data_IF_105228410904
#
_entry.id   IF_105228410904
#
_cell.length_a   1.000
_cell.length_b   1.000
_cell.length_c   1.000
_cell.angle_alpha   90.00
_cell.angle_beta   90.00
_cell.angle_gamma   90.00
#
_symmetry.space_group_name_H-M   'P 1'
#
loop_
_entity.id
_entity.type
_entity.pdbx_description
1 polymer ?
#
# COMPACT_ATOMS: atom_id res chain seq x y z
N UNK A 1 -0.35 -22.58 -6.94
CA UNK A 1 -0.53 -21.77 -5.37
C UNK A 1 0.38 -20.47 -4.66
N UNK A 2 0.64 -19.51 -4.38
CA UNK A 2 1.69 -18.53 -4.27
C UNK A 2 2.58 -18.84 -2.50
N UNK A 3 3.14 -18.76 -2.71
CA UNK A 3 4.05 -19.17 -1.68
C UNK A 3 3.86 -18.34 -0.58
N UNK A 4 3.82 -18.88 0.87
CA UNK A 4 3.50 -17.91 2.10
C UNK A 4 4.70 -16.64 2.11
N UNK A 5 5.67 -16.79 1.88
CA UNK A 5 6.50 -16.25 2.08
C UNK A 5 6.01 -14.54 1.07
N UNK A 6 5.45 -15.19 -0.43
CA UNK A 6 5.01 -13.90 -1.02
C UNK A 6 3.98 -13.09 -0.42
N UNK A 7 2.95 -14.12 0.21
CA UNK A 7 1.63 -13.95 0.32
C UNK A 7 2.01 -12.32 2.05
N UNK A 8 2.80 -12.83 2.56
CA UNK A 8 3.15 -11.91 3.78
C UNK A 8 3.89 -11.24 3.28
N UNK A 9 4.51 -10.80 2.26
CA UNK A 9 5.10 -9.29 1.51
C UNK A 9 4.06 -8.90 1.03
N UNK A 10 3.26 -9.13 0.51
CA UNK A 10 1.79 -8.80 -0.12
C UNK A 10 1.04 -8.17 1.04
N UNK A 11 0.82 -8.89 1.74
CA UNK A 11 0.12 -8.36 2.91
C UNK A 11 0.95 -7.43 3.96
N UNK A 12 1.54 -7.19 3.87
CA UNK A 12 2.29 -6.17 4.39
C UNK A 12 2.83 -4.78 3.96
N UNK A 13 2.67 -4.76 2.52
CA UNK A 13 2.39 -3.98 1.24
C UNK A 13 0.82 -2.89 1.22
N UNK A 14 0.24 -4.10 1.68
CA UNK A 14 -1.61 -3.43 1.31
C UNK A 14 -1.88 -3.10 3.01
N UNK A 15 -0.96 -3.46 4.73
CA UNK A 15 -1.00 -2.71 5.65
C UNK A 15 -0.39 -1.44 5.48
N UNK A 16 1.00 -1.10 4.93
CA UNK A 16 1.47 -0.30 4.58
C UNK A 16 0.70 0.91 3.83
N UNK A 17 0.38 0.72 3.20
CA UNK A 17 -0.37 1.57 2.07
C UNK A 17 -1.62 1.60 2.64
N UNK A 18 -2.28 0.84 3.57
CA UNK A 18 -3.93 1.53 4.16
C UNK A 18 -3.15 2.56 4.63
N UNK A 19 -2.41 1.94 6.00
CA UNK A 19 -1.57 3.02 6.86
C UNK A 19 -1.07 4.53 6.48
N UNK A 20 -0.54 4.40 5.49
CA UNK A 20 -0.40 5.78 4.36
C UNK A 20 -1.94 6.68 4.10
N UNK A 21 -2.90 5.87 3.56
CA UNK A 21 -4.05 6.13 3.53
C UNK A 21 -4.64 6.93 4.32
N UNK A 22 -5.14 6.07 5.40
CA UNK A 22 -5.65 6.92 6.47
C UNK A 22 -4.68 8.36 7.36
N UNK A 23 -3.28 8.93 6.60
CA UNK A 23 -3.02 9.31 7.04
C UNK A 23 -3.59 10.70 6.27
N UNK A 24 -3.38 10.30 5.14
CA UNK A 24 -3.65 11.08 4.18
C UNK A 24 -5.41 11.87 4.53
N UNK A 25 -6.11 11.08 4.55
CA UNK A 25 -7.94 11.14 5.00
C UNK A 25 -7.64 11.89 6.20
N UNK A 26 -6.69 12.06 6.87
CA UNK A 26 -6.42 12.73 7.98
C UNK A 26 -6.72 13.88 7.71
N UNK A 27 -5.40 14.14 7.43
CA UNK A 27 -4.79 15.38 6.44
C UNK A 27 -5.73 16.60 5.90
N UNK A 28 -6.15 15.67 5.06
CA UNK A 28 -7.18 16.27 4.14
C UNK A 28 -8.57 16.77 4.76
N UNK A 29 -9.22 15.64 5.84
CA UNK A 29 -10.34 16.34 6.42
C UNK A 29 -10.18 17.11 7.36
N UNK A 30 -8.49 17.77 7.76
CA UNK A 30 -8.07 18.99 8.77
C UNK A 30 -7.88 20.28 8.36
N UNK A 31 -9.00 20.89 8.70
CA UNK A 31 -9.39 22.58 7.73
C UNK A 31 -8.13 23.24 8.39
N UNK A 32 -7.70 23.07 9.46
CA UNK A 32 -6.75 24.06 10.43
C UNK A 32 -5.73 23.73 9.49
N UNK A 33 -5.72 22.87 8.53
CA UNK A 33 -4.31 22.54 8.07
C UNK A 33 -4.00 23.73 6.62
N UNK A 34 -3.02 24.60 6.26
CA UNK A 34 -3.35 25.57 5.15
C UNK A 34 -3.12 24.49 3.93
N UNK A 35 -3.58 24.52 3.13
CA UNK A 35 -3.28 24.15 1.49
C UNK A 35 -1.56 24.14 1.35
N UNK A 36 -0.45 24.90 1.09
CA UNK A 36 0.74 24.17 1.79
C UNK A 36 1.32 23.47 2.41
N UNK A 37 0.89 23.26 3.52
CA UNK A 37 0.89 22.35 4.44
C UNK A 37 0.72 21.08 4.43
N UNK A 38 -0.31 21.13 3.62
CA UNK A 38 -1.21 20.22 3.40
C UNK A 38 -0.61 19.56 2.02
N UNK A 39 -0.31 19.95 1.28
CA UNK A 39 0.77 19.40 -0.14
C UNK A 39 2.04 18.95 0.39
N UNK A 40 2.70 19.63 1.43
CA UNK A 40 4.11 19.54 1.61
C UNK A 40 3.90 18.16 2.18
N UNK A 41 3.02 17.90 3.39
CA UNK A 41 2.50 16.41 3.87
C UNK A 41 2.08 14.89 3.32
N UNK A 42 1.69 15.94 1.97
CA UNK A 42 1.22 14.65 1.48
C UNK A 42 2.17 14.04 0.63
N UNK A 43 3.50 15.10 -0.44
CA UNK A 43 4.52 14.65 -0.21
C UNK A 43 5.76 14.01 0.24
N UNK A 44 5.63 14.34 1.81
CA UNK A 44 6.10 13.76 2.40
C UNK A 44 5.65 12.50 2.54
N UNK A 45 4.23 11.89 2.61
CA UNK A 45 3.90 10.81 3.11
C UNK A 45 3.78 9.94 1.84
N UNK A 46 4.22 10.26 0.64
CA UNK A 46 4.37 9.34 -0.70
C UNK A 46 5.75 9.05 -0.99
N UNK A 47 7.02 10.09 -0.16
CA UNK A 47 8.40 9.38 0.04
C UNK A 47 8.19 8.37 0.64
N UNK A 48 7.74 8.87 1.86
CA UNK A 48 7.71 7.66 3.30
C UNK A 48 7.01 6.39 2.83
N UNK A 49 5.71 6.29 2.34
CA UNK A 49 5.08 4.95 1.84
C UNK A 49 5.93 4.34 0.79
N UNK A 50 6.85 5.01 -0.15
CA UNK A 50 7.64 4.49 -1.36
C UNK A 50 8.94 4.18 -0.17
N UNK A 51 9.56 4.53 0.33
CA UNK A 51 10.78 4.06 1.35
C UNK A 51 9.99 2.94 2.00
N UNK A 52 9.37 2.50 2.84
CA UNK A 52 8.38 1.22 3.46
C UNK A 52 8.44 0.28 2.73
N UNK A 53 7.89 0.22 1.34
CA UNK A 53 7.93 -0.32 0.28
C UNK A 53 9.03 -1.20 -0.13
N UNK A 54 10.04 -0.43 -0.22
CA UNK A 54 11.49 -0.80 -0.71
C UNK A 54 12.14 -1.78 0.36
N UNK A 55 11.89 -0.91 1.94
CA UNK A 55 12.27 -1.96 3.17
C UNK A 55 11.81 -3.04 2.92
N UNK A 56 10.50 -2.97 2.93
CA UNK A 56 9.42 -4.25 2.92
C UNK A 56 10.09 -5.71 1.76
N UNK A 57 10.60 -4.65 0.60
CA UNK A 57 11.22 -5.80 -0.44
C UNK A 57 13.10 -5.76 -0.14
N UNK A 58 13.34 -5.13 0.65
CA UNK A 58 14.62 -5.38 0.70
C UNK A 58 14.84 -6.35 1.75
N UNK A 59 13.99 -6.37 3.08
CA UNK A 59 14.30 -7.32 3.91
C UNK A 59 13.83 -8.70 3.56
N UNK A 60 12.76 -8.56 2.71
CA UNK A 60 12.32 -9.68 2.04
C UNK A 60 13.76 -10.74 1.33
N UNK A 61 14.44 -9.64 0.80
CA UNK A 61 15.47 -10.40 -0.37
C UNK A 61 16.32 -11.15 1.03
N UNK A 62 16.78 -10.22 2.33
CA UNK A 62 17.66 -10.38 2.85
C UNK A 62 17.50 -12.27 3.80
N UNK A 63 16.38 -11.98 3.80
CA UNK A 63 15.18 -13.36 4.49
C UNK A 63 15.42 -14.43 3.48
N UNK A 64 15.37 -14.35 2.16
CA UNK A 64 16.09 -15.20 1.41
C UNK A 64 17.01 -15.72 1.15
N UNK A 65 18.17 -14.74 1.63
CA UNK A 65 19.45 -15.65 1.20
C UNK A 65 19.72 -15.90 2.93
N UNK A 66 19.08 -15.10 3.64
CA UNK A 66 19.36 -15.88 4.94
C UNK A 66 18.74 -17.42 5.59
N UNK A 67 18.79 -17.97 4.59
CA UNK A 67 17.81 -19.34 4.33
C UNK A 67 19.08 -20.32 4.04
N UNK A 68 19.86 -20.96 4.75
CA UNK A 68 20.65 -21.50 4.14
C UNK A 68 20.28 -23.10 3.36
N UNK A 69 19.74 -23.90 3.75
CA UNK A 69 19.48 -25.22 3.24
C UNK A 69 17.95 -25.06 1.98
N UNK A 70 17.81 -23.31 1.75
CA UNK A 70 17.00 -23.52 0.56
C UNK A 70 17.50 -23.76 -0.88
N UNK A 71 16.97 -25.25 -1.85
CA UNK A 71 17.62 -25.52 -2.61
C UNK A 71 17.60 -24.34 -3.46
N UNK A 72 18.61 -24.33 -4.45
CA UNK A 72 19.32 -23.13 -5.56
C UNK A 72 17.61 -22.77 -6.64
N UNK A 73 16.87 -23.96 -6.77
CA UNK A 73 15.51 -23.74 -7.96
C UNK A 73 14.00 -23.23 -7.36
N UNK A 74 14.01 -23.36 -5.20
CA UNK A 74 13.66 -22.84 -4.54
C UNK A 74 13.67 -20.97 -4.37
N UNK A 75 14.82 -20.97 -4.24
CA UNK A 75 15.76 -19.83 -4.31
C UNK A 75 15.05 -18.88 -5.08
N UNK A 76 15.66 -19.35 -6.57
CA UNK A 76 14.98 -18.62 -7.56
C UNK A 76 13.74 -18.34 -7.87
N UNK A 77 13.01 -19.46 -7.71
CA UNK A 77 11.60 -19.42 -7.69
C UNK A 77 10.54 -18.11 -6.59
N UNK A 78 11.75 -18.01 -5.48
CA UNK A 78 11.35 -17.40 -4.31
C UNK A 78 11.76 -15.46 -4.80
N UNK A 79 12.57 -15.23 -5.54
CA UNK A 79 13.34 -13.97 -6.22
C UNK A 79 12.30 -13.51 -7.37
N UNK A 80 11.82 -14.69 -8.28
CA UNK A 80 11.09 -13.89 -9.35
C UNK A 80 9.34 -13.98 -9.05
N UNK A 81 9.44 -14.34 -7.46
CA UNK A 81 7.97 -13.96 -6.99
C UNK A 81 8.35 -12.60 -6.23
N UNK A 82 9.16 -12.42 -5.56
CA UNK A 82 9.31 -11.04 -5.11
C UNK A 82 9.36 -9.99 -6.32
N UNK A 83 9.99 -10.57 -7.30
CA UNK A 83 10.21 -9.22 -8.63
C UNK A 83 9.01 -8.76 -9.18
N UNK A 84 8.13 -9.77 -9.27
CA UNK A 84 6.36 -9.87 -9.69
C UNK A 84 5.93 -9.04 -8.70
N UNK A 85 5.71 -9.28 -7.13
CA UNK A 85 5.83 -8.43 -6.46
C UNK A 85 5.95 -6.80 -6.39
N UNK A 86 7.26 -6.34 -6.53
CA UNK A 86 8.37 -5.33 -6.51
C UNK A 86 7.45 -4.67 -8.33
N UNK A 87 7.19 -5.37 -8.96
CA UNK A 87 6.12 -4.81 -10.02
C UNK A 87 4.90 -4.55 -10.36
N UNK A 88 4.82 -5.32 -9.65
CA UNK A 88 2.99 -4.67 -9.20
C UNK A 88 2.91 -3.62 -8.10
N UNK A 89 3.64 -3.01 -7.01
CA UNK A 89 2.94 -1.94 -6.40
C UNK A 89 4.54 -0.77 -6.70
N UNK A 90 4.64 -0.86 -7.48
CA UNK A 90 5.76 -0.08 -8.44
C UNK A 90 5.07 0.57 -9.49
N UNK A 91 3.93 -0.32 -9.93
CA UNK A 91 3.05 -0.40 -11.47
C UNK A 91 1.85 0.44 -10.69
N UNK A 92 0.94 0.44 -9.77
CA UNK A 92 0.20 0.53 -8.94
C UNK A 92 0.46 2.26 -8.42
N UNK A 93 -0.40 3.42 -9.29
CA UNK A 93 -0.80 4.36 -8.84
C UNK A 93 -1.18 4.39 -7.64
N UNK A 94 -0.89 5.00 -6.79
CA UNK A 94 -1.36 5.03 -5.36
C UNK A 94 -2.86 4.85 -5.70
N UNK A 95 -3.84 4.16 -5.26
CA UNK A 95 -4.83 3.86 -5.28
C UNK A 95 -5.56 5.13 -5.15
N UNK A 96 -6.29 6.05 -5.57
CA UNK A 96 -7.63 6.38 -5.47
C UNK A 96 -8.52 5.50 -5.81
N UNK A 97 -9.04 4.98 -4.80
CA UNK A 97 -10.23 4.19 -4.21
C UNK A 97 -11.24 4.82 -4.36
N UNK A 98 -12.10 5.10 -5.87
CA UNK A 98 -13.58 5.75 -5.43
C UNK A 98 -14.05 4.95 -4.20
N UNK A 99 -15.00 5.56 -3.59
CA UNK A 99 -15.29 4.71 -2.42
C UNK A 99 -15.98 3.88 -2.57
N UNK A 100 -15.90 2.65 -1.83
CA UNK A 100 -16.57 1.71 -1.50
C UNK A 100 -18.00 1.32 -1.56
N UNK A 101 -18.20 2.81 -0.46
CA UNK A 101 -19.77 3.44 -0.05
C UNK A 101 -20.53 3.95 -1.41
N UNK A 102 -19.90 4.19 -2.16
CA UNK A 102 -21.05 4.60 -3.37
C UNK A 102 -21.68 3.57 -3.74
N UNK A 103 -20.91 2.38 -3.76
CA UNK A 103 -22.01 1.13 -4.76
C UNK A 103 -23.35 0.78 -3.52
N UNK A 104 -22.92 1.25 -2.65
CA UNK A 104 -24.50 0.98 -1.97
C UNK A 104 -25.00 2.33 -2.14
N UNK A 105 -26.47 2.18 -2.53
CA UNK A 105 -27.25 3.69 -3.07
C UNK A 105 -28.05 3.31 -2.09
N UNK A 106 -27.93 3.94 -0.93
CA UNK A 106 -28.74 4.19 0.16
C UNK A 106 -29.30 5.80 0.12
N UNK A 107 -30.30 5.32 -0.74
CA UNK A 107 -31.11 6.98 -0.93
C UNK A 107 -31.39 7.34 0.13
N UNK A 108 -30.58 9.02 0.31
CA UNK A 108 -31.23 9.77 0.72
C UNK A 108 -32.41 10.25 0.68
N UNK A 109 -33.33 9.74 1.42
CA UNK A 109 -34.66 10.52 1.40
C UNK A 109 -34.66 11.32 1.96
N UNK A 110 -34.24 12.78 1.24
CA UNK A 110 -34.50 14.26 1.77
C UNK A 110 -36.19 14.20 1.33
N UNK A 111 -37.09 14.65 2.21
CA UNK A 111 -38.37 15.69 1.96
C UNK A 111 -38.22 16.74 1.90
N UNK A 112 -38.45 17.70 1.15
CA UNK A 112 -38.18 19.14 1.02
C UNK A 112 -39.44 19.49 1.52
N UNK A 113 -39.87 19.75 2.78
CA UNK A 113 -41.31 20.67 2.72
C UNK A 113 -40.75 21.99 2.99
N UNK A 114 -40.50 23.00 2.37
CA UNK A 114 -41.50 24.56 2.16
C UNK A 114 -41.47 25.06 3.78
#
# INVERSE_FOLDING_TARGET
>A
MMSPRLMSVLGSTVAVERIFWKFRELIDGDSAISPEVRETLHVILDAKLLSAKDKIMSDARAAIDATPDLPQAARDRAYRSLDFAMKMFMTSEPRRAEDPFNEVGICSAHPKTR
#
